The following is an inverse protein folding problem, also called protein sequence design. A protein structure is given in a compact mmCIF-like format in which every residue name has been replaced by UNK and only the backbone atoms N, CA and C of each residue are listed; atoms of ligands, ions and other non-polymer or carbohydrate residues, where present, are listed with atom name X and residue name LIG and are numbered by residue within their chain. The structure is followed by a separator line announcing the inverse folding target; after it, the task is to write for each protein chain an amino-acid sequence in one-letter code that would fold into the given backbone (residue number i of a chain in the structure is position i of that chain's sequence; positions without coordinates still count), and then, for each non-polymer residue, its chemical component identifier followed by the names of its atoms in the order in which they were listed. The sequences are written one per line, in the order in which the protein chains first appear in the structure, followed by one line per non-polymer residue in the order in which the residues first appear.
data_IF_561179451058
#
_entry.id   IF_561179451058
#
_cell.length_a   1.000
_cell.length_b   1.000
_cell.length_c   1.000
_cell.angle_alpha   90.00
_cell.angle_beta   90.00
_cell.angle_gamma   90.00
#
_symmetry.space_group_name_H-M   'P 1'
#
loop_
_entity.id
_entity.type
_entity.pdbx_description
1 polymer ?
#
# COMPACT_ATOMS: atom_id res chain seq x y z
N UNK A 1 30.05 -17.29 19.96
CA UNK A 1 30.47 -17.12 18.33
C UNK A 1 29.94 -16.27 17.84
N UNK A 2 30.25 -15.41 17.05
CA UNK A 2 29.88 -14.61 16.11
C UNK A 2 29.47 -14.66 14.86
N UNK A 3 28.19 -14.70 14.54
CA UNK A 3 27.38 -15.52 13.43
C UNK A 3 27.69 -14.56 12.32
N UNK A 4 28.12 -15.05 10.86
CA UNK A 4 28.16 -14.09 9.89
C UNK A 4 27.22 -13.72 9.76
N UNK A 5 26.32 -12.29 9.55
CA UNK A 5 25.54 -11.59 8.88
C UNK A 5 25.05 -12.40 7.52
N UNK A 6 23.85 -12.84 7.66
CA UNK A 6 23.27 -13.21 6.27
C UNK A 6 22.50 -12.58 6.01
N UNK A 7 23.01 -11.33 4.42
CA UNK A 7 21.80 -10.58 3.59
C UNK A 7 21.67 -11.62 2.57
N UNK A 8 20.60 -11.25 1.68
CA UNK A 8 20.48 -11.49 0.43
C UNK A 8 20.25 -10.40 -0.03
N UNK A 9 20.38 -9.94 -1.40
CA UNK A 9 20.47 -8.99 -2.55
C UNK A 9 19.28 -8.54 -2.91
N UNK A 10 18.57 -7.13 -2.60
CA UNK A 10 17.61 -6.61 -2.79
C UNK A 10 17.61 -6.26 -4.74
N UNK A 11 16.91 -6.89 -5.45
CA UNK A 11 17.15 -6.70 -6.93
C UNK A 11 15.88 -6.41 -7.56
N UNK A 12 14.90 -5.74 -6.52
CA UNK A 12 13.93 -5.10 -7.68
C UNK A 12 14.11 -3.30 -7.45
N UNK A 13 13.61 -3.37 -8.89
CA UNK A 13 14.22 -2.34 -10.00
C UNK A 13 13.34 -1.51 -10.62
N UNK A 14 12.03 -2.03 -10.68
CA UNK A 14 11.19 -1.50 -11.29
C UNK A 14 10.72 -0.06 -11.00
N UNK A 15 9.68 0.88 -12.28
CA UNK A 15 9.96 2.20 -11.91
C UNK A 15 8.88 2.04 -10.96
N UNK A 16 9.01 3.58 -9.72
CA UNK A 16 8.32 3.71 -8.90
C UNK A 16 6.99 4.99 -9.66
N UNK A 17 6.13 3.79 -9.53
CA UNK A 17 4.85 4.41 -10.18
C UNK A 17 4.85 5.17 -9.10
N UNK A 18 3.48 6.32 -8.81
CA UNK A 18 2.86 7.17 -7.86
C UNK A 18 1.72 7.70 -8.50
N UNK A 19 0.71 7.93 -7.74
CA UNK A 19 -0.72 8.23 -7.79
C UNK A 19 -0.63 9.62 -6.77
N UNK A 20 -1.19 10.65 -7.68
CA UNK A 20 -2.17 11.68 -6.88
C UNK A 20 -3.50 11.73 -6.81
N UNK A 21 -4.11 11.85 -6.45
CA UNK A 21 -5.95 11.85 -6.72
C UNK A 21 -6.72 13.08 -5.46
N UNK A 22 -7.48 13.63 -5.99
CA UNK A 22 -8.68 14.39 -5.87
C UNK A 22 -9.84 14.74 -6.22
N UNK A 23 -10.91 15.61 -5.86
CA UNK A 23 -12.27 15.82 -6.47
C UNK A 23 -12.14 16.88 -6.57
N UNK A 24 -12.91 17.50 -7.41
CA UNK A 24 -13.79 19.01 -7.74
C UNK A 24 -15.20 18.82 -8.21
N UNK A 25 -15.48 20.27 -7.84
CA UNK A 25 -16.95 20.04 -7.72
C UNK A 25 -17.01 20.73 -8.67
N UNK A 26 -17.01 21.03 -9.98
CA UNK A 26 -17.11 21.96 -11.46
C UNK A 26 -18.34 22.06 -11.01
N UNK A 27 -19.50 23.16 -10.92
CA UNK A 27 -20.60 23.78 -11.80
C UNK A 27 -20.84 23.98 -13.05
N UNK A 28 -21.60 23.39 -13.27
CA UNK A 28 -22.28 23.74 -15.01
C UNK A 28 -23.62 24.53 -14.48
N UNK A 29 -23.81 25.75 -15.79
CA UNK A 29 -25.21 25.90 -15.88
C UNK A 29 -25.96 24.87 -16.52
N UNK A 30 -27.10 25.00 -16.02
CA UNK A 30 -28.74 23.82 -16.04
C UNK A 30 -28.86 23.29 -17.50
N UNK A 31 -28.45 22.01 -17.70
CA UNK A 31 -28.67 21.38 -18.89
C UNK A 31 -27.58 21.92 -19.91
N UNK A 32 -26.34 22.15 -19.27
CA UNK A 32 -25.10 22.76 -19.87
C UNK A 32 -23.56 21.57 -19.76
N UNK A 33 -22.98 22.10 -20.75
CA UNK A 33 -21.59 20.89 -20.44
C UNK A 33 -20.46 21.95 -20.51
N UNK A 34 -20.42 22.83 -21.12
CA UNK A 34 -19.36 23.51 -21.25
C UNK A 34 -18.75 24.24 -19.99
N UNK A 35 -17.45 24.20 -19.43
CA UNK A 35 -16.90 24.90 -18.29
C UNK A 35 -16.83 26.50 -18.36
N UNK A 36 -17.62 27.21 -17.07
CA UNK A 36 -17.37 28.38 -17.34
C UNK A 36 -16.46 28.35 -16.18
N UNK A 37 -15.23 29.27 -16.23
CA UNK A 37 -14.46 29.07 -14.95
C UNK A 37 -14.95 30.50 -13.97
N UNK A 38 -15.63 31.32 -14.02
CA UNK A 38 -16.10 32.46 -13.12
C UNK A 38 -17.35 32.27 -13.07
N UNK A 39 -18.00 30.71 -13.34
CA UNK A 39 -19.34 30.74 -13.14
C UNK A 39 -19.42 30.01 -11.37
N UNK A 40 -20.05 30.48 -10.65
CA UNK A 40 -19.87 30.68 -9.35
C UNK A 40 -18.66 29.74 -8.68
N UNK A 41 -18.43 28.63 -7.84
CA UNK A 41 -16.88 28.21 -7.67
C UNK A 41 -16.26 27.89 -8.13
N UNK A 42 -15.97 27.99 -9.80
CA UNK A 42 -15.39 26.77 -10.32
C UNK A 42 -14.09 27.60 -10.40
N UNK A 43 -13.90 28.74 -10.68
CA UNK A 43 -12.63 29.29 -10.31
C UNK A 43 -11.60 28.44 -9.17
N UNK A 44 -12.17 28.05 -8.01
CA UNK A 44 -11.47 27.70 -6.83
C UNK A 44 -11.73 25.70 -7.04
N UNK A 45 -12.90 25.68 -7.58
CA UNK A 45 -12.93 23.74 -8.07
C UNK A 45 -11.97 23.69 -9.16
N UNK A 46 -11.40 24.56 -10.02
CA UNK A 46 -10.72 24.14 -11.41
C UNK A 46 -9.40 24.15 -10.94
N UNK A 47 -8.82 25.31 -9.64
CA UNK A 47 -7.34 25.58 -8.63
C UNK A 47 -7.13 24.25 -8.35
N UNK A 48 -8.29 23.55 -7.72
CA UNK A 48 -7.83 22.16 -7.01
C UNK A 48 -6.95 21.33 -7.81
N UNK A 49 -7.45 21.58 -9.07
CA UNK A 49 -7.21 19.99 -9.95
C UNK A 49 -5.27 20.44 -10.52
N UNK A 50 -5.21 21.60 -10.75
CA UNK A 50 -4.33 22.65 -11.47
C UNK A 50 -3.16 22.15 -9.72
N UNK A 51 -3.58 22.87 -8.75
CA UNK A 51 -2.35 23.13 -7.32
C UNK A 51 -1.58 21.11 -7.37
N UNK A 52 -2.84 20.13 -7.88
CA UNK A 52 -2.40 19.11 -7.73
C UNK A 52 -1.47 18.22 -8.81
N UNK A 53 -1.74 19.00 -10.09
CA UNK A 53 -0.78 18.84 -11.02
C UNK A 53 0.28 19.35 -11.17
N UNK A 54 0.52 21.02 -10.60
CA UNK A 54 1.85 21.39 -10.48
C UNK A 54 2.27 20.61 -9.21
N UNK A 55 1.79 20.27 -7.87
CA UNK A 55 2.73 19.45 -7.46
C UNK A 55 3.68 18.52 -7.91
N UNK A 56 3.14 17.67 -8.70
CA UNK A 56 3.94 16.57 -9.64
C UNK A 56 4.60 17.27 -10.53
N UNK A 57 3.96 18.06 -11.52
CA UNK A 57 4.82 18.88 -12.49
C UNK A 57 6.15 19.84 -12.23
N UNK A 58 5.98 20.28 -10.94
CA UNK A 58 6.99 20.57 -10.59
C UNK A 58 7.87 19.94 -9.55
N UNK A 59 7.62 18.52 -9.58
CA UNK A 59 8.66 17.72 -9.09
C UNK A 59 9.73 17.67 -9.97
N UNK A 60 11.46 17.87 -9.52
CA UNK A 60 12.69 18.03 -10.67
C UNK A 60 12.46 16.10 -10.66
N UNK A 61 11.65 15.45 -9.62
CA UNK A 61 11.84 14.04 -9.93
C UNK A 61 11.10 13.19 -10.34
N UNK A 62 9.73 14.15 -10.54
CA UNK A 62 8.41 13.29 -10.89
C UNK A 62 8.74 13.46 -12.59
N UNK A 63 7.91 11.96 -13.47
CA UNK A 63 7.54 12.59 -14.67
C UNK A 63 5.87 12.26 -14.77
N UNK A 64 4.95 13.14 -15.53
CA UNK A 64 3.18 12.84 -15.69
C UNK A 64 3.57 11.38 -16.69
N UNK A 65 2.46 10.37 -16.39
CA UNK A 65 2.43 9.71 -17.49
C UNK A 65 0.82 9.08 -17.74
N UNK A 66 -0.19 9.85 -16.83
CA UNK A 66 -1.35 9.47 -17.14
C UNK A 66 -2.24 10.40 -16.71
N UNK A 67 -2.96 11.21 -16.91
CA UNK A 67 -3.92 12.23 -16.11
C UNK A 67 -5.13 11.91 -16.47
N UNK A 68 -6.20 10.92 -15.77
CA UNK A 68 -7.91 10.64 -15.81
C UNK A 68 -8.50 11.35 -14.96
N UNK A 69 -9.71 12.05 -15.68
CA UNK A 69 -10.84 12.73 -15.03
C UNK A 69 -12.02 11.78 -15.23
N UNK A 70 -12.97 11.16 -14.25
CA UNK A 70 -14.04 10.40 -14.08
C UNK A 70 -14.89 11.52 -13.26
N UNK A 71 -16.05 11.99 -14.50
CA UNK A 71 -17.34 12.87 -14.09
C UNK A 71 -18.73 11.88 -13.48
N UNK A 72 -19.24 12.57 -12.85
CA UNK A 72 -20.52 11.76 -11.63
C UNK A 72 -21.71 12.95 -12.12
N UNK A 73 -22.54 12.49 -12.27
CA UNK A 73 -23.97 12.86 -12.00
C UNK A 73 -25.10 12.27 -11.06
N UNK A 74 -25.73 13.09 -10.59
CA UNK A 74 -26.28 12.69 -9.33
C UNK A 74 -27.49 11.86 -9.89
N UNK A 75 -28.06 11.16 -8.82
CA UNK A 75 -29.36 10.22 -9.70
C UNK A 75 -30.42 11.05 -9.58
N UNK A 76 -30.76 11.69 -10.54
CA UNK A 76 -32.24 12.49 -10.59
C UNK A 76 -32.13 12.52 -12.40
N UNK A 77 -33.35 12.64 -12.97
CA UNK A 77 -33.86 13.01 -14.23
C UNK A 77 -33.79 11.66 -15.24
N UNK A 78 -33.67 11.92 -16.35
CA UNK A 78 -33.62 10.73 -16.91
C UNK A 78 -32.07 10.01 -17.47
N UNK A 79 -31.66 8.97 -16.81
CA UNK A 79 -30.73 8.24 -16.90
C UNK A 79 -29.56 8.12 -18.21
N UNK A 80 -30.49 8.43 -19.46
CA UNK A 80 -30.26 9.47 -20.82
C UNK A 80 -29.49 10.55 -20.79
N UNK A 81 -30.24 11.60 -19.72
CA UNK A 81 -29.64 12.49 -19.58
C UNK A 81 -28.35 13.19 -18.89
N UNK A 82 -28.27 12.01 -17.96
CA UNK A 82 -27.50 12.07 -16.69
C UNK A 82 -25.77 11.35 -17.63
N UNK A 83 -25.92 10.48 -19.00
CA UNK A 83 -24.91 10.13 -19.24
C UNK A 83 -24.46 10.94 -19.98
N UNK A 84 -25.28 11.98 -20.97
CA UNK A 84 -24.96 12.82 -21.44
C UNK A 84 -24.04 14.38 -20.82
N UNK A 85 -24.53 14.30 -20.04
CA UNK A 85 -23.96 15.44 -18.90
C UNK A 85 -22.80 15.04 -18.82
N UNK A 86 -22.80 13.86 -17.78
CA UNK A 86 -21.44 13.44 -17.28
C UNK A 86 -20.39 13.06 -18.42
N UNK A 87 -20.55 12.48 -19.27
CA UNK A 87 -19.78 12.68 -20.52
C UNK A 87 -19.11 13.96 -21.03
N UNK A 88 -20.37 14.79 -21.43
CA UNK A 88 -19.86 15.85 -22.07
C UNK A 88 -19.15 16.76 -20.96
N UNK A 89 -19.04 17.11 -19.77
CA UNK A 89 -18.69 18.01 -18.62
C UNK A 89 -17.26 17.20 -18.83
N UNK A 90 -17.05 15.98 -18.22
CA UNK A 90 -15.67 15.46 -18.29
C UNK A 90 -15.00 16.01 -19.28
N UNK A 91 -15.32 15.87 -20.45
CA UNK A 91 -14.73 15.98 -21.82
C UNK A 91 -14.41 17.45 -22.04
N UNK A 92 -15.39 18.53 -21.12
CA UNK A 92 -14.77 20.17 -21.56
C UNK A 92 -13.90 20.22 -20.58
N UNK A 93 -14.16 19.39 -19.17
CA UNK A 93 -12.82 19.87 -18.04
C UNK A 93 -11.39 19.29 -18.26
N UNK A 94 -11.48 17.69 -19.00
CA UNK A 94 -10.51 17.37 -19.62
C UNK A 94 -9.58 18.10 -20.49
N UNK A 95 -10.33 18.77 -22.06
CA UNK A 95 -10.00 20.04 -22.49
C UNK A 95 -9.75 20.67 -21.74
N UNK A 96 -10.29 21.82 -20.82
CA UNK A 96 -9.95 22.97 -20.24
C UNK A 96 -8.07 22.42 -19.90
N UNK A 97 -7.74 21.70 -18.98
CA UNK A 97 -6.96 21.06 -18.05
C UNK A 97 -6.02 20.91 -19.77
N UNK A 98 -6.08 19.85 -20.16
CA UNK A 98 -5.30 19.77 -21.39
C UNK A 98 -4.60 20.99 -22.09
N UNK A 99 -5.28 22.02 -22.55
CA UNK A 99 -5.34 23.27 -22.48
C UNK A 99 -4.58 23.88 -21.57
N UNK A 100 -4.63 23.93 -20.70
CA UNK A 100 -3.80 24.94 -19.95
C UNK A 100 -2.57 24.58 -19.74
N UNK A 101 -1.67 23.30 -19.50
CA UNK A 101 -0.45 22.67 -19.77
C UNK A 101 -0.16 22.58 -21.03
N UNK A 102 -0.71 22.21 -22.21
CA UNK A 102 -0.59 22.00 -23.24
C UNK A 102 0.15 20.77 -23.30
N UNK A 103 -0.97 20.11 -23.07
CA UNK A 103 -0.58 18.13 -22.49
C UNK A 103 -1.23 17.85 -23.45
N UNK A 104 0.00 17.09 -24.13
CA UNK A 104 -0.44 15.74 -25.56
C UNK A 104 -1.97 15.19 -25.19
N UNK A 105 -2.63 14.79 -25.74
CA UNK A 105 -4.07 13.94 -26.23
C UNK A 105 -3.83 12.40 -24.98
N UNK A 106 -2.88 12.01 -25.47
CA UNK A 106 -2.64 9.96 -25.12
C UNK A 106 -2.02 10.34 -23.81
N UNK A 107 -1.86 11.38 -23.16
CA UNK A 107 -2.02 11.27 -21.68
C UNK A 107 -3.11 11.62 -20.68
N UNK A 108 -4.44 11.89 -21.75
CA UNK A 108 -5.39 12.58 -20.94
C UNK A 108 -6.57 11.94 -21.25
N UNK A 109 -6.98 11.07 -20.00
CA UNK A 109 -8.00 9.83 -20.24
C UNK A 109 -9.22 10.91 -19.36
N UNK A 110 -10.38 10.03 -19.66
CA UNK A 110 -11.52 10.38 -19.37
C UNK A 110 -12.51 9.20 -19.18
N UNK A 111 -12.96 8.98 -17.74
CA UNK A 111 -14.10 8.10 -17.73
C UNK A 111 -15.59 9.32 -17.16
N UNK A 112 -16.42 8.28 -16.67
CA UNK A 112 -17.97 9.00 -16.69
C UNK A 112 -18.58 7.52 -15.83
N UNK A 113 -19.41 8.29 -14.86
CA UNK A 113 -20.44 7.53 -13.92
C UNK A 113 -21.55 8.66 -14.19
N UNK A 114 -22.63 7.67 -15.20
CA UNK A 114 -23.90 8.83 -15.13
C UNK A 114 -24.64 9.05 -13.96
N UNK A 115 -24.77 8.00 -13.10
CA UNK A 115 -25.48 8.36 -11.56
C UNK A 115 -24.67 8.03 -10.23
N UNK A 116 -24.17 8.51 -9.41
CA UNK A 116 -23.33 8.74 -8.38
C UNK A 116 -24.02 7.37 -7.50
N UNK A 117 -25.10 6.46 -7.51
CA UNK A 117 -25.63 5.77 -6.78
C UNK A 117 -24.69 4.90 -5.74
N UNK A 118 -23.64 4.93 -5.39
CA UNK A 118 -22.78 4.48 -4.61
C UNK A 118 -22.27 5.97 -3.42
N UNK A 119 -22.08 7.04 -4.00
CA UNK A 119 -22.06 8.13 -3.34
C UNK A 119 -22.98 8.52 -2.21
N UNK A 120 -24.37 8.36 -3.41
CA UNK A 120 -25.72 8.61 -2.49
C UNK A 120 -25.90 7.27 -1.23
N UNK A 121 -25.77 6.09 -1.74
CA UNK A 121 -25.70 5.13 -0.75
C UNK A 121 -24.57 5.55 0.67
N UNK A 122 -23.78 6.01 0.58
CA UNK A 122 -22.94 6.12 1.80
C UNK A 122 -23.50 7.47 2.20
N UNK A 123 -24.10 8.53 1.31
CA UNK A 123 -24.32 9.86 2.33
C UNK A 123 -25.82 8.84 3.20
N UNK A 124 -26.55 8.39 2.71
CA UNK A 124 -27.96 8.06 3.00
C UNK A 124 -27.69 7.02 4.42
N UNK A 125 -26.68 6.20 4.09
CA UNK A 125 -26.02 5.35 5.25
C UNK A 125 -25.68 6.37 6.13
N UNK A 126 -24.69 7.27 6.65
CA UNK A 126 -24.55 8.22 7.59
C UNK A 126 -25.57 9.19 7.66
N UNK A 127 -26.56 9.48 6.85
CA UNK A 127 -27.69 10.32 7.71
C UNK A 127 -28.77 10.18 8.45
N UNK A 128 -29.58 11.10 8.91
CA UNK A 128 -30.50 10.95 9.81
C UNK A 128 -32.07 10.76 8.82
N UNK A 129 -32.63 10.34 8.25
CA UNK A 129 -33.92 10.43 7.65
C UNK A 129 -34.54 9.01 8.13
N UNK A 130 -35.94 9.90 8.34
CA UNK A 130 -36.89 8.96 8.94
C UNK A 130 -37.19 7.77 8.15
N UNK A 131 -37.02 7.49 6.87
CA UNK A 131 -37.59 6.09 6.36
C UNK A 131 -35.96 6.05 5.63
N UNK A 132 -35.15 5.52 6.11
CA UNK A 132 -33.31 5.72 5.87
C UNK A 132 -33.42 4.19 5.28
N UNK A 133 -33.62 3.44 6.22
CA UNK A 133 -33.38 1.94 5.48
C UNK A 133 -34.23 1.30 4.57
N UNK A 134 -35.45 1.92 4.30
CA UNK A 134 -36.37 1.92 3.41
C UNK A 134 -35.48 2.14 1.85
N UNK A 135 -35.21 3.84 2.14
CA UNK A 135 -34.23 4.05 0.80
C UNK A 135 -33.06 3.43 0.56
N UNK A 136 -32.07 3.06 1.61
CA UNK A 136 -31.37 2.07 1.21
C UNK A 136 -31.40 0.79 0.55
N UNK A 137 -32.74 0.35 0.67
CA UNK A 137 -33.18 -1.12 0.38
C UNK A 137 -33.40 -0.93 -0.90
N UNK A 138 -34.14 0.33 -1.42
CA UNK A 138 -34.26 1.32 -3.11
C UNK A 138 -33.39 1.18 -3.89
N UNK A 139 -32.28 1.82 -3.10
CA UNK A 139 -30.94 2.10 -3.17
C UNK A 139 -29.73 0.86 -3.82
N UNK A 140 -29.86 -0.33 -3.29
CA UNK A 140 -29.27 -1.41 -3.00
C UNK A 140 -29.38 -2.58 -4.10
N UNK A 141 -31.27 -2.22 -4.37
CA UNK A 141 -31.95 -3.59 -5.24
C UNK A 141 -31.24 -3.09 -6.75
N UNK A 142 -31.48 -4.13 -7.34
CA UNK A 142 -31.18 -3.98 -8.74
C UNK A 142 -32.33 -3.19 -9.96
N UNK A 143 -33.35 -2.59 -9.27
CA UNK A 143 -34.00 -1.65 -9.95
C UNK A 143 -33.31 -0.66 -11.51
N UNK A 144 -34.04 -0.95 -12.32
CA UNK A 144 -32.76 0.16 -13.19
C UNK A 144 -33.17 1.62 -12.84
N UNK A 145 -31.78 2.81 -12.99
CA UNK A 145 -31.60 4.01 -12.65
C UNK A 145 -32.99 4.62 -12.64
N UNK A 146 -33.27 5.09 -13.75
CA UNK A 146 -35.16 5.39 -13.85
C UNK A 146 -36.28 5.28 -13.11
N UNK A 147 -36.39 3.69 -13.06
CA UNK A 147 -37.38 3.49 -11.83
C UNK A 147 -36.85 3.58 -10.50
N UNK A 148 -35.62 3.41 -10.05
CA UNK A 148 -35.01 3.73 -8.84
C UNK A 148 -35.22 4.71 -8.33
N UNK A 149 -34.81 5.92 -9.51
CA UNK A 149 -35.19 7.78 -9.15
C UNK A 149 -36.67 7.78 -8.64
N UNK A 150 -37.43 7.38 -9.68
CA UNK A 150 -39.01 7.58 -9.48
C UNK A 150 -39.43 7.10 -8.20
N UNK A 151 -38.89 5.66 -7.64
CA UNK A 151 -39.55 4.74 -6.73
C UNK A 151 -39.11 5.28 -5.44
N UNK A 152 -38.11 6.23 -4.81
CA UNK A 152 -37.88 6.80 -3.98
C UNK A 152 -38.15 8.49 -3.91
N UNK A 153 -38.58 8.97 -5.03
CA UNK A 153 -39.50 10.52 -5.71
C UNK A 153 -41.12 10.21 -4.90
N UNK A 154 -41.26 8.80 -5.46
CA UNK A 154 -42.93 8.95 -5.25
C UNK A 154 -43.35 8.32 -4.35
N UNK A 155 -42.48 7.31 -3.42
CA UNK A 155 -42.77 6.66 -1.69
C UNK A 155 -42.22 7.93 -0.49
N UNK A 156 -41.31 8.53 -0.92
CA UNK A 156 -40.64 9.31 0.21
C UNK A 156 -40.34 10.35 -0.52
N UNK A 157 -41.52 11.49 -0.48
CA UNK A 157 -41.14 12.85 -1.50
C UNK A 157 -40.67 13.83 -0.53
N UNK A 158 -40.87 13.55 0.63
CA UNK A 158 -40.00 14.52 1.91
C UNK A 158 -38.64 14.62 1.93
N UNK A 159 -38.46 12.98 2.05
CA UNK A 159 -37.19 13.03 1.96
C UNK A 159 -36.01 12.86 0.99
N UNK A 160 -37.25 12.77 -0.87
CA UNK A 160 -36.01 13.15 -1.31
C UNK A 160 -35.67 14.22 -1.95
N UNK A 161 -36.89 15.26 -1.31
CA UNK A 161 -36.41 16.88 -1.44
C UNK A 161 -35.03 16.98 -0.46
N UNK A 162 -34.93 16.20 0.84
CA UNK A 162 -33.89 16.37 1.43
C UNK A 162 -32.65 16.07 0.82
N UNK A 163 -33.00 15.22 -0.08
CA UNK A 163 -31.49 14.48 -0.28
C UNK A 163 -31.04 15.48 -1.72
N UNK A 164 -32.69 16.06 -2.59
CA UNK A 164 -31.91 16.70 -3.48
C UNK A 164 -31.08 18.17 -3.14
N UNK A 165 -31.80 18.92 -2.21
CA UNK A 165 -31.34 20.05 -1.43
C UNK A 165 -29.73 19.50 -0.55
N UNK A 166 -29.73 18.58 -0.60
CA UNK A 166 -28.52 18.23 0.37
C UNK A 166 -27.47 17.35 -0.46
N UNK A 167 -27.55 16.32 -0.88
CA UNK A 167 -26.05 15.47 -1.39
C UNK A 167 -26.33 15.29 -2.35
N UNK A 168 -27.22 15.69 -3.72
CA UNK A 168 -27.41 15.55 -5.35
C UNK A 168 -26.23 16.50 -5.43
N UNK A 169 -26.08 17.89 -5.20
CA UNK A 169 -24.95 18.79 -5.80
C UNK A 169 -23.52 18.33 -5.16
N UNK A 170 -23.44 17.29 -4.22
CA UNK A 170 -21.99 17.21 -4.24
C UNK A 170 -21.94 15.72 -4.85
N UNK A 171 -22.93 14.78 -5.40
CA UNK A 171 -22.96 14.03 -6.11
C UNK A 171 -22.42 14.15 -7.68
N UNK A 172 -22.67 15.80 -8.15
CA UNK A 172 -22.23 16.33 -9.11
C UNK A 172 -20.42 16.79 -9.32
N UNK A 173 -19.53 15.63 -8.77
CA UNK A 173 -18.63 15.69 -8.83
C UNK A 173 -17.49 15.46 -10.26
N UNK A 174 -16.15 15.65 -10.11
CA UNK A 174 -15.31 14.88 -11.15
C UNK A 174 -14.10 14.73 -10.16
N UNK A 175 -13.64 13.33 -10.23
CA UNK A 175 -12.33 12.42 -10.00
C UNK A 175 -11.74 13.11 -10.70
N UNK A 176 -10.50 13.40 -10.22
CA UNK A 176 -8.90 13.21 -11.35
C UNK A 176 -7.64 12.26 -10.10
N UNK A 177 -7.45 11.74 -11.48
CA UNK A 177 -6.22 11.55 -10.74
C UNK A 177 -4.64 11.44 -11.44
N UNK A 178 -3.26 11.72 -11.17
CA UNK A 178 -2.35 12.05 -11.56
C UNK A 178 -1.59 11.43 -12.03
N UNK A 179 -1.32 10.18 -12.35
CA UNK A 179 0.07 9.33 -12.38
C UNK A 179 0.93 9.48 -13.05
N UNK A 180 2.38 9.57 -12.09
CA UNK A 180 3.92 9.57 -12.53
C UNK A 180 4.18 8.86 -12.39
N UNK A 181 5.75 8.69 -13.16
CA UNK A 181 6.94 7.99 -12.71
C UNK A 181 8.29 9.33 -11.85
N UNK A 182 8.33 8.26 -10.57
CA UNK A 182 9.54 8.92 -10.09
C UNK A 182 10.57 8.52 -11.30
N UNK A 183 11.88 9.25 -11.20
CA UNK A 183 12.74 9.08 -11.81
C UNK A 183 13.79 8.19 -11.23
N UNK A 184 14.43 7.42 -11.92
CA UNK A 184 15.85 6.67 -11.54
C UNK A 184 17.13 7.46 -10.84
N UNK A 185 17.80 7.08 -9.62
CA UNK A 185 18.87 7.79 -9.03
C UNK A 185 20.13 6.80 -9.54
N UNK A 186 21.01 7.51 -10.36
CA UNK A 186 22.53 6.96 -10.55
C UNK A 186 23.25 7.00 -9.69
N UNK A 187 23.64 8.34 -9.53
CA UNK A 187 24.58 9.02 -8.60
C UNK A 187 24.70 8.10 -6.86
N UNK A 188 25.33 7.83 -6.56
CA UNK A 188 25.54 7.22 -5.28
C UNK A 188 25.00 8.28 -3.73
N UNK A 189 25.86 9.34 -4.28
CA UNK A 189 25.93 10.60 -3.04
C UNK A 189 23.97 11.12 -3.37
N UNK A 190 23.85 11.21 -4.39
CA UNK A 190 22.46 11.55 -4.75
C UNK A 190 21.15 10.42 -4.16
N UNK A 191 21.74 9.21 -4.25
CA UNK A 191 20.77 7.95 -3.62
C UNK A 191 20.87 8.36 -1.96
N UNK A 192 22.42 8.48 -1.30
CA UNK A 192 22.20 8.72 -0.20
C UNK A 192 21.49 10.01 -0.15
N UNK A 193 21.67 11.09 -0.29
CA UNK A 193 20.67 12.28 0.04
C UNK A 193 19.19 12.09 -0.33
N UNK A 194 18.91 10.81 -1.19
CA UNK A 194 17.08 10.48 -1.45
C UNK A 194 16.86 9.82 -0.34
N UNK A 195 17.64 8.86 0.21
CA UNK A 195 17.62 8.27 1.57
C UNK A 195 17.06 9.05 2.69
N UNK A 196 17.50 10.02 3.07
CA UNK A 196 17.98 10.83 4.06
C UNK A 196 16.43 12.08 3.91
N UNK A 197 16.18 12.10 2.77
CA UNK A 197 14.73 13.01 2.74
C UNK A 197 13.67 12.33 2.23
N UNK A 198 13.83 11.41 1.35
CA UNK A 198 12.62 10.38 0.78
C UNK A 198 13.07 9.37 0.51
N UNK A 199 13.00 8.38 1.44
CA UNK A 199 13.62 7.05 1.17
C UNK A 199 12.70 6.18 0.19
N UNK A 200 11.04 6.62 0.22
CA UNK A 200 10.14 5.97 -0.57
C UNK A 200 10.24 6.35 -1.92
N UNK A 201 11.15 6.98 -2.00
CA UNK A 201 11.57 7.34 -3.85
C UNK A 201 12.61 6.44 -4.23
N UNK A 202 13.44 5.76 -3.71
CA UNK A 202 14.21 4.45 -3.41
C UNK A 202 13.42 3.35 -3.94
N UNK A 203 14.39 2.06 -4.74
CA UNK A 203 13.86 1.10 -5.19
C UNK A 203 14.71 0.37 -4.38
N UNK A 204 13.98 -0.98 -4.03
CA UNK A 204 14.90 -1.88 -3.27
C UNK A 204 16.13 -2.12 -3.65
N UNK A 205 17.00 -2.40 -5.20
CA UNK A 205 17.90 -2.59 -5.82
C UNK A 205 18.93 -0.79 -5.10
N UNK A 206 18.13 0.12 -4.62
CA UNK A 206 18.92 1.18 -4.32
C UNK A 206 19.07 1.51 -2.95
N UNK A 207 18.79 0.87 -2.21
CA UNK A 207 18.82 0.21 -0.89
C UNK A 207 19.87 -0.49 -0.47
N UNK A 208 19.98 -1.71 -1.59
CA UNK A 208 20.99 -2.88 -1.86
C UNK A 208 22.36 -1.94 -2.45
N UNK A 209 22.50 -0.77 -2.99
CA UNK A 209 23.67 0.14 -3.45
C UNK A 209 24.01 0.76 -2.45
N UNK A 210 23.30 1.45 -2.00
CA UNK A 210 23.26 2.42 -0.83
C UNK A 210 24.34 1.36 0.56
N UNK A 211 23.50 0.41 0.88
CA UNK A 211 24.15 -0.17 1.74
C UNK A 211 25.38 -1.09 1.61
N UNK A 212 25.87 -1.31 0.28
CA UNK A 212 27.08 -1.84 -0.19
C UNK A 212 28.15 -0.99 -0.20
N UNK A 213 28.11 0.44 0.27
CA UNK A 213 29.07 1.36 0.89
C UNK A 213 29.20 1.07 2.38
N UNK A 214 28.94 0.36 3.00
CA UNK A 214 28.65 0.33 4.46
C UNK A 214 29.26 -0.99 4.70
N UNK A 215 30.70 -1.49 5.57
CA UNK A 215 30.63 -2.79 5.71
C UNK A 215 29.70 -3.37 6.23
N UNK A 216 29.61 -4.53 5.64
CA UNK A 216 28.57 -5.79 6.25
C UNK A 216 28.15 -5.86 7.18
N UNK A 217 27.05 -5.62 8.21
CA UNK A 217 26.56 -5.94 9.34
C UNK A 217 27.00 -4.69 10.25
N UNK A 218 27.52 -3.62 9.26
CA UNK A 218 27.88 -2.13 10.41
C UNK A 218 26.27 -1.79 10.75
N UNK A 219 25.75 -0.81 11.95
CA UNK A 219 25.16 0.18 12.18
C UNK A 219 24.56 0.32 10.97
N UNK A 220 25.11 1.13 9.80
CA UNK A 220 24.83 1.68 9.10
C UNK A 220 24.10 1.03 8.46
N UNK A 221 25.08 -0.17 7.81
CA UNK A 221 24.41 -1.58 6.90
C UNK A 221 23.06 -1.31 7.16
N UNK A 222 22.86 -1.63 8.62
CA UNK A 222 21.55 -2.50 9.20
C UNK A 222 20.54 -1.54 9.14
N UNK A 223 20.66 0.06 8.93
CA UNK A 223 19.79 1.15 9.04
C UNK A 223 19.18 0.74 7.61
N UNK A 224 19.74 0.62 6.94
CA UNK A 224 19.46 0.87 5.31
C UNK A 224 18.79 0.02 4.59
N UNK A 225 18.82 -1.64 5.20
CA UNK A 225 17.97 -2.48 5.18
C UNK A 225 16.58 -2.26 6.13
N UNK A 226 16.60 -2.25 7.64
CA UNK A 226 15.38 -1.98 8.07
C UNK A 226 14.67 -0.35 7.72
N UNK A 227 14.98 0.62 7.09
CA UNK A 227 14.34 1.29 6.28
C UNK A 227 13.58 1.06 4.90
N UNK A 228 14.81 0.06 4.18
CA UNK A 228 14.18 -0.42 2.78
C UNK A 228 12.92 -1.37 3.34
N UNK A 229 12.25 -1.96 4.46
CA UNK A 229 11.48 -2.57 4.87
C UNK A 229 10.04 -2.15 5.64
N UNK A 230 10.66 -1.02 6.20
CA UNK A 230 10.06 0.19 6.18
C UNK A 230 9.19 0.88 5.00
N UNK A 231 9.79 0.67 4.28
CA UNK A 231 9.16 1.35 2.91
C UNK A 231 8.50 0.13 2.45
N UNK A 232 9.19 -0.81 2.02
CA UNK A 232 8.87 -2.21 1.25
C UNK A 232 8.59 -3.50 2.02
N UNK A 233 7.09 -3.33 2.72
CA UNK A 233 6.86 -4.27 4.15
C UNK A 233 6.11 -5.38 3.37
N UNK A 234 5.98 -5.63 2.42
CA UNK A 234 5.58 -7.04 1.27
C UNK A 234 6.75 -7.51 0.53
N UNK A 235 7.82 -6.77 0.70
CA UNK A 235 9.01 -7.33 -0.12
C UNK A 235 9.69 -8.33 0.31
N UNK A 236 9.85 -9.45 -0.12
CA UNK A 236 10.16 -10.99 0.93
C UNK A 236 11.73 -11.04 1.31
N UNK A 237 12.48 -9.92 0.23
CA UNK A 237 14.21 -10.23 0.47
C UNK A 237 14.57 -8.81 1.56
N UNK A 238 13.85 -7.73 1.87
CA UNK A 238 13.48 -6.63 2.34
C UNK A 238 13.17 -7.58 3.40
N UNK A 239 11.98 -8.21 3.79
CA UNK A 239 11.52 -8.85 5.46
C UNK A 239 12.49 -10.02 5.70
N UNK A 240 13.36 -10.77 4.89
CA UNK A 240 14.62 -11.98 5.31
C UNK A 240 15.68 -11.19 5.70
N UNK A 241 16.07 -9.88 5.30
CA UNK A 241 17.16 -8.92 5.79
C UNK A 241 16.99 -8.41 7.34
N UNK A 242 16.04 -7.78 7.15
CA UNK A 242 14.99 -7.58 8.11
C UNK A 242 14.80 -8.25 9.68
N UNK A 243 14.18 -9.49 9.38
CA UNK A 243 14.51 -11.02 10.29
C UNK A 243 15.94 -11.46 11.08
N UNK A 244 16.78 -10.68 10.16
CA UNK A 244 18.30 -11.47 10.43
C UNK A 244 18.76 -10.13 10.78
N UNK A 245 18.52 -9.09 10.95
CA UNK A 245 18.95 -7.88 11.84
C UNK A 245 18.36 -8.09 13.28
N UNK A 246 17.26 -8.35 13.09
CA UNK A 246 16.51 -8.24 14.92
C UNK A 246 16.79 -9.52 15.70
N UNK A 247 17.29 -10.34 15.00
CA UNK A 247 17.83 -11.85 15.22
C UNK A 247 19.05 -11.55 15.20
N UNK A 248 19.80 -11.17 15.21
CA UNK A 248 21.27 -11.12 15.32
C UNK A 248 21.27 -9.98 16.50
N UNK A 249 20.55 -9.41 17.19
CA UNK A 249 19.76 -8.05 18.07
C UNK A 249 19.28 -8.91 19.11
N UNK A 250 18.61 -9.61 19.12
CA UNK A 250 18.19 -10.66 20.34
C UNK A 250 16.22 -10.77 19.99
N UNK A 251 16.77 -10.14 19.40
CA UNK A 251 14.69 -9.39 19.18
C UNK A 251 14.04 -11.00 18.14
N UNK A 252 13.80 -12.03 18.90
CA UNK A 252 13.24 -12.78 18.38
C UNK A 252 11.42 -13.10 17.98
N UNK A 253 11.11 -12.34 18.54
CA UNK A 253 9.72 -11.71 18.32
C UNK A 253 9.80 -11.17 16.91
N UNK A 254 10.19 -9.96 17.12
CA UNK A 254 9.94 -9.38 15.91
C UNK A 254 11.12 -10.23 14.49
N UNK A 255 11.72 -10.82 14.85
CA UNK A 255 12.40 -11.85 13.43
C UNK A 255 11.40 -12.68 13.25
N UNK A 256 10.44 -13.26 13.84
CA UNK A 256 9.73 -14.05 13.77
C UNK A 256 8.36 -13.43 12.72
N UNK A 257 8.18 -11.82 12.96
CA UNK A 257 7.18 -11.45 12.23
C UNK A 257 7.38 -11.27 10.54
N UNK A 258 8.63 -10.96 10.71
CA UNK A 258 9.71 -10.70 9.31
C UNK A 258 9.47 -11.88 8.88
N UNK A 259 9.83 -13.07 9.23
CA UNK A 259 10.18 -14.23 9.02
C UNK A 259 8.90 -14.76 7.83
N UNK A 260 7.85 -14.56 8.96
CA UNK A 260 6.43 -14.74 7.96
C UNK A 260 6.01 -14.35 6.93
N UNK A 261 6.67 -12.97 6.70
CA UNK A 261 6.64 -12.38 5.20
C UNK A 261 7.84 -12.43 4.24
N UNK A 262 8.50 -13.46 4.73
CA UNK A 262 9.90 -13.43 3.93
C UNK A 262 10.27 -14.39 2.67
N UNK A 263 8.87 -15.59 2.85
CA UNK A 263 8.74 -16.02 1.83
C UNK A 263 9.24 -17.35 1.74
N UNK A 264 9.77 -18.17 1.04
CA UNK A 264 10.48 -19.70 0.99
C UNK A 264 11.15 -19.74 0.39
N UNK A 265 12.22 -18.96 0.31
CA UNK A 265 13.71 -19.22 -0.62
C UNK A 265 14.06 -19.95 0.79
N UNK A 266 15.54 -20.44 0.01
CA UNK A 266 16.47 -21.60 0.91
C UNK A 266 16.99 -20.99 2.18
N UNK A 267 17.40 -19.46 1.44
CA UNK A 267 17.79 -18.44 2.63
C UNK A 267 16.61 -17.87 3.92
N UNK A 268 15.35 -18.09 3.64
CA UNK A 268 14.51 -18.04 4.22
C UNK A 268 13.93 -18.94 5.30
N UNK A 269 14.06 -20.17 5.26
CA UNK A 269 13.64 -21.61 5.09
C UNK A 269 14.80 -21.86 6.57
N UNK A 270 16.11 -21.80 5.99
CA UNK A 270 17.54 -21.56 7.10
C UNK A 270 17.26 -20.21 7.95
N UNK A 271 17.04 -19.10 7.77
CA UNK A 271 16.68 -18.14 8.62
C UNK A 271 15.52 -19.01 9.97
N UNK A 272 14.57 -19.41 8.97
CA UNK A 272 13.50 -19.69 10.40
C UNK A 272 14.36 -20.86 11.13
N UNK A 273 15.29 -21.67 10.18
CA UNK A 273 15.79 -22.51 11.25
C UNK A 273 16.41 -22.05 12.40
N UNK A 274 17.46 -21.24 11.78
CA UNK A 274 17.78 -20.39 12.82
C UNK A 274 17.51 -19.58 14.20
N UNK A 275 15.91 -19.30 13.91
CA UNK A 275 15.25 -18.61 15.05
C UNK A 275 14.33 -19.96 15.75
N UNK A 276 14.46 -21.21 15.33
CA UNK A 276 13.94 -22.60 16.08
C UNK A 276 15.73 -22.68 16.92
N UNK A 277 16.38 -22.69 16.22
CA UNK A 277 17.35 -23.15 17.40
C UNK A 277 17.26 -22.02 18.29
N UNK A 278 17.68 -21.01 18.03
CA UNK A 278 17.53 -19.80 19.12
C UNK A 278 16.89 -20.01 19.97
N UNK A 279 15.05 -19.93 20.29
CA UNK A 279 13.88 -20.73 20.77
C UNK A 279 14.48 -21.60 21.25
N UNK A 280 15.06 -22.76 21.36
CA UNK A 280 15.19 -23.84 21.79
C UNK A 280 14.68 -25.40 21.31
N UNK A 281 13.80 -24.70 20.09
CA UNK A 281 13.10 -25.65 18.85
C UNK A 281 14.03 -26.53 18.21
N UNK A 282 15.06 -27.27 18.79
CA UNK A 282 15.90 -28.24 17.93
C UNK A 282 15.36 -29.27 16.72
N UNK A 283 14.46 -29.37 17.02
CA UNK A 283 13.93 -30.59 16.19
C UNK A 283 13.05 -29.72 15.20
N UNK A 284 12.32 -29.17 15.18
CA UNK A 284 12.14 -27.54 14.04
C UNK A 284 13.47 -27.24 13.88
N UNK A 285 14.21 -27.13 14.10
CA UNK A 285 15.88 -26.71 13.15
C UNK A 285 16.42 -27.59 12.76
N UNK A 286 16.41 -28.59 13.07
CA UNK A 286 17.28 -29.55 12.48
C UNK A 286 16.23 -29.88 11.42
N UNK A 287 15.23 -30.17 11.44
CA UNK A 287 14.20 -29.86 9.84
C UNK A 287 14.30 -28.97 8.92
N UNK A 288 14.28 -27.73 9.59
CA UNK A 288 14.80 -26.74 8.28
C UNK A 288 15.85 -26.83 8.05
N UNK A 289 16.81 -27.03 8.53
CA UNK A 289 17.98 -27.00 7.99
C UNK A 289 18.33 -27.61 7.05
N UNK A 290 17.92 -29.23 6.94
CA UNK A 290 17.75 -29.98 5.98
C UNK A 290 17.20 -29.68 4.85
N UNK A 291 15.77 -29.45 5.07
CA UNK A 291 15.41 -28.20 4.03
C UNK A 291 15.71 -27.70 3.52
N UNK A 292 16.77 -26.79 4.03
CA UNK A 292 17.32 -25.86 3.28
C UNK A 292 18.31 -25.91 2.31
N UNK A 293 18.91 -27.28 3.17
CA UNK A 293 20.12 -27.97 2.31
C UNK A 293 19.76 -28.80 1.36
N UNK A 294 18.43 -29.50 0.94
CA UNK A 294 17.88 -30.05 -0.15
C UNK A 294 17.67 -28.89 -1.06
N UNK A 295 17.35 -27.36 -0.69
CA UNK A 295 17.20 -26.67 -1.15
C UNK A 295 18.47 -26.05 -2.16
N UNK A 296 19.67 -26.65 -1.59
CA UNK A 296 20.75 -26.17 -2.07
C UNK A 296 21.48 -25.22 -1.59
N UNK A 297 21.31 -24.83 -0.15
CA UNK A 297 22.10 -24.19 0.71
C UNK A 297 23.14 -24.97 1.79
N UNK A 298 24.05 -25.03 1.28
CA UNK A 298 25.25 -25.75 2.32
C UNK A 298 25.31 -25.62 3.95
N UNK A 299 25.06 -24.35 3.86
CA UNK A 299 25.47 -23.42 5.39
C UNK A 299 24.20 -24.18 6.31
N UNK A 300 22.93 -24.93 5.28
CA UNK A 300 22.09 -25.81 6.07
C UNK A 300 22.55 -26.75 6.68
N UNK A 301 23.48 -27.50 5.96
CA UNK A 301 23.82 -28.64 5.74
C UNK A 301 24.59 -28.56 6.67
N UNK A 302 25.40 -27.75 7.53
CA UNK A 302 26.65 -27.15 8.51
C UNK A 302 25.83 -27.06 9.75
N UNK A 303 24.54 -26.57 9.42
CA UNK A 303 24.02 -26.10 10.83
C UNK A 303 23.32 -27.43 11.48
N UNK A 304 23.09 -28.32 10.35
CA UNK A 304 21.93 -29.53 10.59
C UNK A 304 23.45 -30.35 11.51
N UNK A 305 24.03 -30.64 11.05
CA UNK A 305 25.57 -31.41 11.62
C UNK A 305 25.34 -30.84 13.21
N UNK A 306 25.88 -29.08 13.54
CA UNK A 306 25.69 -28.87 14.56
C UNK A 306 24.43 -28.88 15.49
N UNK A 307 23.76 -28.80 15.21
CA UNK A 307 22.04 -29.39 15.94
C UNK A 307 22.10 -30.58 16.12
N UNK A 308 22.37 -31.51 15.39
CA UNK A 308 22.61 -32.94 15.97
C UNK A 308 23.78 -33.28 17.21
N UNK A 309 24.66 -32.65 16.73
CA UNK A 309 25.69 -32.76 17.77
C UNK A 309 25.80 -32.42 18.94
N UNK A 310 24.53 -31.45 19.30
CA UNK A 310 23.57 -31.01 20.75
C UNK A 310 22.79 -31.88 20.70
N UNK A 311 21.57 -32.34 20.39
CA UNK A 311 20.35 -33.47 20.80
C UNK A 311 21.14 -34.63 21.04
N UNK A 312 22.32 -35.09 20.20
CA UNK A 312 23.27 -36.62 20.46
C UNK A 312 24.25 -36.61 21.63
N UNK A 313 23.52 -35.65 22.85
CA UNK A 313 25.28 -35.43 23.47
C UNK A 313 24.37 -36.55 24.69
N UNK A 314 25.17 -37.59 25.71
CA UNK A 314 24.53 -38.23 26.25
C UNK A 314 24.40 -37.71 27.84
N UNK A 315 23.30 -37.81 28.31
CA UNK A 315 22.97 -37.08 29.49
C UNK A 315 23.87 -37.70 30.07
N UNK A 316 24.29 -37.06 30.94
CA UNK A 316 25.42 -37.37 32.13
C UNK A 316 24.26 -37.23 33.37
N UNK A 317 23.82 -38.38 33.94
CA UNK A 317 23.18 -38.94 34.97
C UNK A 317 24.19 -38.81 36.27
N UNK A 318 23.66 -37.45 37.14
CA UNK A 318 24.69 -37.18 38.25
C UNK A 318 24.20 -38.11 39.06
N UNK A 319 25.29 -39.27 39.84
CA UNK A 319 25.29 -40.51 40.80
C UNK A 319 25.73 -39.96 41.98
N UNK A 320 25.23 -38.52 42.14
CA UNK A 320 25.22 -38.38 44.35
C UNK A 320 23.91 -37.88 44.69
N UNK A 321 23.47 -39.38 45.67
CA UNK A 321 22.99 -38.80 46.51
C UNK A 321 23.31 -38.51 47.51
N UNK A 322 22.07 -38.08 48.26
CA UNK A 322 22.55 -36.95 49.35
C UNK A 322 23.29 -38.17 50.44
N UNK A 323 24.26 -37.55 51.04
CA UNK A 323 25.08 -38.58 51.84
C UNK A 323 24.22 -38.52 53.26
N UNK A 324 24.22 -40.24 53.50
CA UNK A 324 23.12 -39.93 54.84
C UNK A 324 24.59 -40.10 55.86
N UNK A 325 24.14 -38.91 56.73
CA UNK A 325 24.63 -38.63 57.90
C UNK A 325 24.45 -40.07 58.78
N UNK A 326 25.87 -40.84 58.98
CA UNK A 326 25.60 -41.76 60.35
C UNK A 326 25.92 -40.38 61.34
N UNK A 327 25.23 -40.45 62.35
CA UNK A 327 25.53 -40.08 63.87
C UNK A 327 25.73 -41.13 64.76
N UNK A 328 27.40 -41.70 64.85
CA UNK A 328 26.97 -42.24 66.36
C UNK A 328 26.65 -42.04 67.50
N UNK A 329 26.69 -43.73 67.79
CA UNK A 329 26.08 -43.69 69.21
C UNK A 329 27.25 -43.60 69.80
N UNK A 330 26.33 -42.42 71.00
CA UNK A 330 27.22 -42.76 72.88
C UNK A 330 25.56 -42.77 73.03
#
# INVERSE_FOLDING_TARGET
MGRTPRYVALTGDSVIERTAEGRAFVDFVVNRTEIRPDYRGNRKEIAKIIESIDKVKNDPDATITRITIKGYASPEGSYANNVRLAMGRTAALKEYVRKHYNFDQEIMMTDYEPEDWAGLREWVAGCTLPHRQEILRIIDSGMEPDPKDREIKRVYPAEYKEILDSVYPALRHSDYTVRYNIRTYVDIDELKRVFATAPRNLRPVDFQRIASTYAVGSPEYDQVYMKAVEVYPGDVQCNLNAANIVMRRGDLVAAAGYLDRAGDSAQAVFSRGELAALTGDLERAAHLFENAADMGLDAGAEELQRVRALTDRPTVRYLIGPAAMEESKD
#
